data_IF_601752454320
#
_entry.id   IF_601752454320
#
_cell.length_a   1.000
_cell.length_b   1.000
_cell.length_c   1.000
_cell.angle_alpha   90.00
_cell.angle_beta   90.00
_cell.angle_gamma   90.00
#
_symmetry.space_group_name_H-M   'P 1'
#
loop_
_entity.id
_entity.type
_entity.pdbx_description
1 polymer ?
#
# COMPACT_ATOMS: atom_id res chain seq x y z
N UNK A 1 6.06 18.96 -21.89
CA UNK A 1 4.52 18.70 -21.59
C UNK A 1 4.45 16.97 -21.60
N UNK A 2 5.12 15.95 -21.43
CA UNK A 2 5.63 14.60 -21.39
C UNK A 2 4.77 13.93 -20.49
N UNK A 3 3.29 13.33 -20.84
CA UNK A 3 2.98 12.76 -19.96
C UNK A 3 3.31 11.67 -18.79
N UNK A 4 3.29 10.84 -18.15
CA UNK A 4 3.61 10.14 -17.27
C UNK A 4 3.49 8.86 -18.12
N UNK A 5 4.34 8.02 -18.80
CA UNK A 5 4.14 6.73 -19.20
C UNK A 5 2.80 5.77 -18.22
N UNK A 6 2.21 4.82 -18.56
CA UNK A 6 1.53 4.35 -17.28
C UNK A 6 2.52 3.05 -17.28
N UNK A 7 3.20 2.95 -15.83
CA UNK A 7 3.97 1.42 -15.74
C UNK A 7 3.81 0.19 -16.16
N UNK A 8 4.34 -0.95 -16.91
CA UNK A 8 3.41 -1.69 -17.74
C UNK A 8 2.93 -2.63 -16.48
N UNK A 9 1.41 -3.15 -16.46
CA UNK A 9 1.20 -3.62 -15.93
C UNK A 9 1.43 -5.10 -15.85
N UNK A 10 1.39 -6.02 -15.16
CA UNK A 10 2.07 -7.29 -15.36
C UNK A 10 0.46 -8.25 -15.57
N UNK A 11 0.01 -7.76 -17.17
CA UNK A 11 -1.44 -8.60 -17.71
C UNK A 11 -0.82 -9.90 -17.93
N UNK A 12 -0.91 -10.50 -17.13
CA UNK A 12 -0.97 -12.01 -17.03
C UNK A 12 -2.28 -12.39 -16.86
N UNK A 13 -3.17 -13.05 -18.00
CA UNK A 13 -4.66 -12.93 -18.16
C UNK A 13 -5.33 -13.51 -16.78
N UNK A 14 -5.60 -12.80 -16.27
CA UNK A 14 -6.54 -13.38 -14.82
C UNK A 14 -7.33 -14.14 -15.26
N UNK A 15 -6.86 -15.80 -14.73
CA UNK A 15 -7.56 -16.74 -14.26
C UNK A 15 -8.97 -17.29 -14.20
N UNK A 16 -9.94 -17.40 -14.80
CA UNK A 16 -11.78 -17.66 -14.62
C UNK A 16 -11.77 -18.27 -13.33
N UNK A 17 -10.86 -19.00 -13.20
CA UNK A 17 -11.05 -19.32 -10.92
C UNK A 17 -10.95 -17.87 -10.28
N UNK A 18 -9.86 -17.43 -10.84
CA UNK A 18 -9.93 -15.97 -10.12
C UNK A 18 -10.63 -14.97 -9.74
N UNK A 19 -11.44 -14.75 -11.17
CA UNK A 19 -12.61 -14.10 -11.12
C UNK A 19 -14.14 -14.23 -10.31
N UNK A 20 -14.15 -15.97 -11.03
CA UNK A 20 -15.38 -16.21 -9.71
C UNK A 20 -15.00 -16.20 -8.80
N UNK A 21 -13.87 -16.88 -7.84
CA UNK A 21 -13.66 -16.63 -6.30
C UNK A 21 -13.53 -14.97 -5.65
N UNK A 22 -12.96 -14.27 -6.90
CA UNK A 22 -13.10 -12.58 -6.33
C UNK A 22 -14.50 -12.47 -6.55
N UNK A 23 -15.63 -12.93 -7.68
CA UNK A 23 -16.88 -12.76 -7.37
C UNK A 23 -17.77 -12.84 -6.35
N UNK A 24 -17.77 -13.99 -5.89
CA UNK A 24 -17.94 -15.01 -5.06
C UNK A 24 -17.88 -14.00 -3.12
N UNK A 25 -16.04 -13.84 -3.22
CA UNK A 25 -15.85 -13.85 -1.90
C UNK A 25 -16.28 -11.57 -1.94
N UNK A 26 -16.43 -11.17 -2.53
CA UNK A 26 -17.05 -9.90 -2.39
C UNK A 26 -18.54 -9.48 -2.50
N UNK A 27 -19.14 -10.58 -3.00
CA UNK A 27 -20.83 -10.74 -3.12
C UNK A 27 -20.96 -11.51 -1.53
N UNK A 28 -20.19 -12.43 -1.08
CA UNK A 28 -20.60 -12.60 -0.24
C UNK A 28 -20.20 -11.45 1.42
N UNK A 29 -18.75 -10.91 1.27
CA UNK A 29 -18.26 -9.92 1.46
C UNK A 29 -19.74 -9.03 2.05
N UNK A 30 -20.08 -7.89 0.83
CA UNK A 30 -21.61 -7.01 1.06
C UNK A 30 -22.24 -7.70 1.49
N UNK A 31 -23.03 -8.89 1.21
CA UNK A 31 -24.22 -9.00 1.94
C UNK A 31 -23.79 -9.20 3.45
N UNK A 32 -22.92 -9.64 3.94
CA UNK A 32 -23.09 -9.99 5.23
C UNK A 32 -21.98 -8.34 6.64
N UNK A 33 -21.76 -7.74 5.70
CA UNK A 33 -20.85 -6.94 6.48
C UNK A 33 -22.15 -5.63 7.13
N UNK A 34 -22.95 -4.86 6.01
CA UNK A 34 -23.41 -4.11 7.01
C UNK A 34 -23.13 -2.82 7.65
N UNK A 35 -23.22 -3.31 8.84
CA UNK A 35 -22.54 -2.64 10.22
C UNK A 35 -21.45 -2.85 10.98
N UNK A 36 -21.60 -4.27 10.55
CA UNK A 36 -20.98 -5.14 11.74
C UNK A 36 -19.25 -5.29 11.46
N UNK A 37 -18.76 -5.30 12.77
CA UNK A 37 -17.45 -5.44 12.93
C UNK A 37 -16.91 -6.62 11.62
N UNK A 38 -15.54 -5.96 11.05
CA UNK A 38 -14.77 -7.43 10.03
C UNK A 38 -14.28 -8.21 10.81
N UNK A 39 -13.92 -8.72 12.24
CA UNK A 39 -13.69 -9.41 13.03
C UNK A 39 -15.12 -10.04 12.71
N UNK A 40 -16.09 -9.85 13.13
CA UNK A 40 -17.46 -10.82 13.57
C UNK A 40 -18.09 -11.41 12.05
N UNK A 41 -17.50 -10.48 11.29
CA UNK A 41 -18.12 -11.06 9.75
C UNK A 41 -17.45 -12.30 9.72
N UNK A 42 -15.59 -11.80 9.64
CA UNK A 42 -14.56 -12.76 9.52
C UNK A 42 -15.31 -13.81 9.84
N UNK A 43 -15.40 -14.42 11.31
CA UNK A 43 -15.81 -15.56 12.32
C UNK A 43 -16.86 -16.02 11.22
N UNK A 44 -18.11 -15.31 11.01
CA UNK A 44 -19.47 -15.91 10.88
C UNK A 44 -19.61 -16.16 8.79
N UNK A 45 -18.39 -15.64 8.29
CA UNK A 45 -18.04 -16.60 7.10
C UNK A 45 -17.39 -17.48 6.89
N UNK A 46 -16.17 -17.77 7.81
CA UNK A 46 -15.78 -18.98 7.88
C UNK A 46 -16.47 -20.00 8.91
N UNK A 47 -17.10 -20.03 9.09
CA UNK A 47 -18.08 -20.93 9.95
C UNK A 47 -19.07 -21.45 8.52
N UNK A 48 -19.81 -20.07 7.95
CA UNK A 48 -20.68 -20.32 6.89
C UNK A 48 -19.90 -21.20 5.62
N UNK A 49 -18.82 -21.14 5.12
CA UNK A 49 -18.11 -21.32 4.54
C UNK A 49 -17.33 -22.91 4.49
N UNK A 50 -17.21 -23.58 5.83
CA UNK A 50 -17.14 -24.41 6.52
C UNK A 50 -18.26 -25.66 6.11
N UNK A 51 -19.70 -24.93 6.41
CA UNK A 51 -20.81 -25.98 6.31
C UNK A 51 -20.98 -26.07 4.52
N UNK A 52 -20.76 -25.30 3.88
CA UNK A 52 -21.17 -25.81 2.41
C UNK A 52 -20.75 -26.66 1.77
N UNK A 53 -21.45 -27.80 1.03
CA UNK A 53 -20.71 -28.61 0.27
C UNK A 53 -20.41 -28.47 -0.92
N UNK A 54 -19.07 -27.96 -0.82
CA UNK A 54 -17.89 -27.57 -2.15
C UNK A 54 -16.42 -28.55 -2.36
N UNK A 55 -16.11 -28.60 -3.24
CA UNK A 55 -14.73 -29.35 -3.57
C UNK A 55 -14.16 -28.35 -2.60
N UNK A 56 -12.90 -29.08 -1.75
CA UNK A 56 -11.65 -28.87 -1.07
C UNK A 56 -11.23 -27.43 -1.61
N UNK A 57 -10.31 -27.55 -3.35
CA UNK A 57 -9.81 -27.02 -4.00
C UNK A 57 -10.74 -25.36 -3.75
N UNK A 58 -11.97 -25.70 -4.47
CA UNK A 58 -12.55 -24.35 -4.36
C UNK A 58 -13.27 -23.93 -3.01
N UNK A 59 -13.21 -24.45 -2.04
CA UNK A 59 -13.33 -23.50 -0.71
C UNK A 59 -12.09 -23.29 -0.51
N UNK A 60 -10.88 -23.82 -1.07
CA UNK A 60 -9.59 -22.79 -0.47
C UNK A 60 -9.46 -21.87 -0.95
N UNK A 61 -9.98 -21.81 -2.57
CA UNK A 61 -9.68 -20.11 -2.98
C UNK A 61 -10.62 -19.37 -2.75
N UNK A 62 -11.78 -19.80 -2.33
CA UNK A 62 -12.78 -18.99 -2.19
C UNK A 62 -12.24 -18.36 -0.72
N UNK A 63 -11.75 -19.20 0.40
CA UNK A 63 -10.95 -19.05 1.90
C UNK A 63 -9.70 -17.25 1.30
N UNK A 64 -9.28 -17.81 0.40
CA UNK A 64 -8.05 -16.92 0.13
C UNK A 64 -9.01 -15.43 -0.73
N UNK A 65 -9.50 -15.43 -1.57
CA UNK A 65 -10.22 -14.14 -2.07
C UNK A 65 -10.46 -13.78 -0.81
N UNK A 66 -11.72 -14.88 0.53
CA UNK A 66 -12.06 -13.58 1.51
C UNK A 66 -11.08 -13.16 2.29
N UNK A 67 -10.16 -13.53 2.70
CA UNK A 67 -9.08 -13.17 3.29
C UNK A 67 -8.76 -11.91 2.86
N UNK A 68 -8.49 -12.04 1.27
CA UNK A 68 -7.84 -10.70 0.97
C UNK A 68 -8.56 -9.77 1.25
N UNK A 69 -10.09 -9.89 0.62
CA UNK A 69 -10.75 -8.81 1.27
C UNK A 69 -11.64 -8.13 2.25
N UNK A 70 -11.01 -8.64 3.26
CA UNK A 70 -11.29 -8.48 4.73
C UNK A 70 -9.71 -7.86 5.50
N UNK A 71 -8.88 -8.07 4.67
CA UNK A 71 -7.29 -7.63 4.67
C UNK A 71 -7.43 -5.98 3.88
N UNK A 72 -7.83 -5.98 2.62
CA UNK A 72 -8.67 -4.94 2.21
C UNK A 72 -9.11 -4.11 2.86
N UNK A 73 -10.61 -4.37 3.45
CA UNK A 73 -10.98 -3.66 4.03
C UNK A 73 -10.89 -2.96 5.46
N UNK A 74 -9.56 -3.77 6.10
CA UNK A 74 -8.92 -3.48 7.33
C UNK A 74 -8.05 -2.52 6.82
N UNK A 75 -7.36 -2.45 5.46
CA UNK A 75 -6.10 -1.31 5.48
C UNK A 75 -7.17 -0.78 5.24
N UNK A 76 -8.36 -0.17 4.39
CA UNK A 76 -9.09 0.71 4.22
C UNK A 76 -9.64 1.51 5.80
N UNK A 77 -9.79 1.08 6.76
CA UNK A 77 -10.69 1.26 8.00
C UNK A 77 -9.28 1.88 8.45
N UNK A 78 -8.36 0.82 9.12
CA UNK A 78 -7.29 1.93 9.85
C UNK A 78 -6.76 2.66 9.02
N UNK A 79 -6.58 3.16 7.60
CA UNK A 79 -6.33 4.42 7.13
C UNK A 79 -7.20 5.32 7.11
N UNK A 80 -8.46 5.21 6.92
CA UNK A 80 -9.56 6.07 7.50
C UNK A 80 -9.54 6.92 8.42
N UNK A 81 -9.39 5.59 9.81
CA UNK A 81 -9.61 5.81 10.90
C UNK A 81 -8.39 7.18 11.15
N UNK A 82 -7.99 7.16 10.32
CA UNK A 82 -6.87 8.67 10.88
C UNK A 82 -7.07 9.88 10.53
N UNK A 83 -8.36 10.14 9.44
CA UNK A 83 -9.07 11.12 9.57
C UNK A 83 -9.66 11.85 10.78
N UNK A 84 -10.09 10.81 11.83
CA UNK A 84 -10.74 11.34 12.78
C UNK A 84 -9.82 11.51 14.07
N UNK A 85 -9.73 12.93 14.86
CA UNK A 85 -8.99 13.34 16.28
C UNK A 85 -9.69 12.38 17.33
N UNK A 86 -9.34 11.63 18.05
CA UNK A 86 -9.65 11.00 19.14
C UNK A 86 -9.75 12.03 20.51
N UNK A 87 -10.27 12.36 20.73
CA UNK A 87 -10.26 13.02 22.24
C UNK A 87 -9.32 12.37 23.34
N UNK A 88 -8.12 13.03 24.02
CA UNK A 88 -8.27 12.27 25.08
C UNK A 88 -9.06 11.20 26.01
N UNK A 89 -9.21 10.44 26.16
CA UNK A 89 -9.82 9.40 26.73
C UNK A 89 -10.76 10.01 27.93
N UNK A 90 -11.91 11.19 27.67
CA UNK A 90 -12.70 11.34 28.57
C UNK A 90 -13.79 10.13 29.10
N UNK A 91 -13.57 9.82 29.94
CA UNK A 91 -14.70 8.24 30.66
C UNK A 91 -15.65 7.97 30.73
N UNK A 92 -16.61 8.31 29.31
CA UNK A 92 -17.72 7.96 28.95
C UNK A 92 -17.81 7.06 27.71
N UNK A 93 -18.15 6.07 27.51
CA UNK A 93 -18.27 5.08 26.56
C UNK A 93 -18.86 5.55 24.98
N UNK A 94 -18.34 6.59 25.21
CA UNK A 94 -18.56 7.61 23.39
C UNK A 94 -17.52 6.44 22.08
N UNK A 95 -18.97 6.00 21.80
CA UNK A 95 -18.01 5.30 20.62
C UNK A 95 -17.12 6.30 19.80
N UNK A 96 -16.41 5.40 19.25
CA UNK A 96 -15.41 6.64 18.63
C UNK A 96 -15.75 6.79 17.14
N UNK A 97 -15.37 8.20 17.38
CA UNK A 97 -15.79 8.79 15.76
C UNK A 97 -15.25 7.91 14.41
N UNK A 98 -14.18 7.10 14.23
CA UNK A 98 -14.13 6.28 13.35
C UNK A 98 -14.99 4.94 12.97
N UNK A 99 -15.46 4.73 14.46
CA UNK A 99 -16.93 3.60 14.12
C UNK A 99 -17.74 4.01 13.08
N UNK A 100 -17.61 5.28 13.10
CA UNK A 100 -18.82 6.30 11.38
C UNK A 100 -18.48 4.93 10.29
N UNK A 101 -17.01 4.61 10.28
CA UNK A 101 -16.70 4.48 8.86
C UNK A 101 -16.99 3.31 8.79
N UNK A 102 -17.74 2.31 9.17
CA UNK A 102 -18.65 1.32 9.00
C UNK A 102 -20.02 1.37 8.26
N UNK A 103 -20.72 2.48 8.55
CA UNK A 103 -21.35 2.85 7.92
C UNK A 103 -21.19 2.96 6.10
N UNK A 104 -19.92 2.81 5.79
CA UNK A 104 -19.55 3.16 4.34
C UNK A 104 -19.07 2.01 3.20
N UNK A 105 -19.27 0.71 4.52
CA UNK A 105 -18.46 -0.58 3.82
C UNK A 105 -19.35 -0.95 3.06
N UNK A 106 -20.61 -0.98 2.50
CA UNK A 106 -21.19 -1.36 1.48
C UNK A 106 -21.03 -0.64 0.28
N UNK A 107 -20.64 0.72 0.26
CA UNK A 107 -20.95 1.40 -0.84
C UNK A 107 -19.23 1.48 -1.38
N UNK A 108 -18.19 0.68 -0.98
CA UNK A 108 -17.14 1.15 -1.70
C UNK A 108 -16.88 0.92 -2.66
N UNK A 109 -16.25 1.39 -3.18
CA UNK A 109 -15.73 1.31 -4.51
C UNK A 109 -14.54 0.13 -4.77
N UNK A 110 -14.63 -0.96 -5.67
CA UNK A 110 -13.51 -2.03 -6.28
C UNK A 110 -13.03 -1.61 -6.93
N UNK A 111 -11.61 -1.54 -7.21
CA UNK A 111 -11.08 -1.72 -8.35
C UNK A 111 -12.03 -3.32 -9.59
N UNK A 112 -11.58 -3.86 -10.54
CA UNK A 112 -12.17 -4.16 -11.81
C UNK A 112 -11.83 -5.70 -11.33
N UNK A 113 -9.74 -5.26 -11.32
CA UNK A 113 -9.08 -6.09 -12.04
C UNK A 113 -8.68 -6.79 -10.63
N UNK A 114 -9.09 -6.36 -9.41
CA UNK A 114 -8.04 -6.64 -8.12
C UNK A 114 -9.04 -6.99 -7.35
N UNK A 115 -8.37 -7.25 -5.84
CA UNK A 115 -9.25 -7.29 -4.81
C UNK A 115 -8.89 -6.36 -4.11
N UNK A 116 -8.89 -4.77 -4.29
CA UNK A 116 -8.75 -3.50 -4.14
C UNK A 116 -9.54 -2.56 -4.30
N UNK A 117 -9.74 -1.60 -2.98
CA UNK A 117 -10.45 -0.93 -3.40
C UNK A 117 -10.05 0.71 -3.88
N UNK A 118 -10.91 1.39 -4.67
CA UNK A 118 -10.48 2.22 -5.54
C UNK A 118 -10.51 3.34 -4.57
N UNK A 119 -9.56 3.78 -3.21
CA UNK A 119 -9.93 5.26 -2.65
C UNK A 119 -10.68 6.38 -3.34
N UNK A 120 -9.80 7.22 -4.27
CA UNK A 120 -10.58 7.99 -4.87
C UNK A 120 -11.85 8.07 -5.21
N UNK A 121 -12.12 6.78 -6.06
CA UNK A 121 -13.21 6.89 -6.27
C UNK A 121 -14.55 6.54 -5.46
N UNK A 122 -13.71 5.69 -3.99
CA UNK A 122 -14.76 6.09 -3.22
C UNK A 122 -14.71 6.72 -2.55
N UNK A 123 -13.85 7.62 -2.17
CA UNK A 123 -14.03 9.02 -1.60
C UNK A 123 -15.01 10.03 -2.17
N UNK A 124 -15.37 9.72 -3.55
CA UNK A 124 -15.89 11.22 -4.74
C UNK A 124 -17.32 10.05 -4.33
N UNK A 125 -17.52 8.91 -4.42
CA UNK A 125 -19.21 8.54 -4.57
C UNK A 125 -19.35 8.36 -3.18
N UNK A 126 -18.74 8.18 -1.90
CA UNK A 126 -19.35 8.69 -0.40
C UNK A 126 -20.00 9.88 -0.42
N UNK A 127 -19.06 11.07 -0.91
CA UNK A 127 -19.40 12.39 -1.16
C UNK A 127 -20.93 13.13 -2.10
N UNK A 128 -20.84 12.42 -2.86
CA UNK A 128 -21.83 12.36 -3.64
C UNK A 128 -23.39 11.62 -3.09
N UNK A 129 -23.04 10.65 -2.51
CA UNK A 129 -24.30 9.77 -2.35
C UNK A 129 -24.55 10.15 -0.74
N UNK A 130 -23.57 9.37 0.35
CA UNK A 130 -24.09 8.81 1.33
C UNK A 130 -23.74 10.34 2.23
N UNK A 131 -22.90 10.82 2.10
CA UNK A 131 -22.21 12.56 3.18
C UNK A 131 -23.07 13.40 2.32
N UNK A 132 -24.39 13.57 1.22
CA UNK A 132 -24.59 14.64 1.12
C UNK A 132 -25.35 16.04 2.30
N UNK A 133 -25.39 15.47 3.69
CA UNK A 133 -26.20 15.84 4.28
C UNK A 133 -25.31 16.28 5.73
N UNK A 134 -23.84 15.72 5.75
CA UNK A 134 -23.12 16.05 6.86
C UNK A 134 -21.60 16.83 6.03
N UNK A 135 -21.43 17.78 5.84
CA UNK A 135 -20.65 19.25 5.05
C UNK A 135 -19.10 18.71 5.85
N UNK A 136 -19.15 18.40 7.32
CA UNK A 136 -17.88 18.35 8.02
C UNK A 136 -17.18 16.57 7.13
N UNK A 137 -17.86 15.81 6.99
CA UNK A 137 -17.25 14.36 6.48
C UNK A 137 -17.28 14.56 4.82
N UNK A 138 -17.91 15.65 4.24
CA UNK A 138 -17.11 15.55 2.63
C UNK A 138 -16.21 16.70 2.96
N UNK A 139 -15.91 17.64 3.66
CA UNK A 139 -14.62 18.14 3.60
C UNK A 139 -13.72 17.14 4.01
N UNK A 140 -13.30 16.72 5.09
CA UNK A 140 -12.58 15.97 5.47
C UNK A 140 -11.85 14.78 4.68
N UNK A 141 -12.98 14.40 3.46
CA UNK A 141 -12.58 13.27 2.49
C UNK A 141 -12.01 14.11 1.27
N UNK A 142 -12.55 15.03 1.06
CA UNK A 142 -12.06 15.96 -0.16
C UNK A 142 -10.68 16.31 -0.06
N UNK A 143 -10.23 16.85 1.54
CA UNK A 143 -8.72 17.23 1.79
C UNK A 143 -7.93 16.20 2.15
N UNK A 144 -8.63 14.59 2.43
CA UNK A 144 -7.34 13.77 2.25
C UNK A 144 -7.18 13.15 1.12
N UNK A 145 -8.06 13.82 -0.04
CA UNK A 145 -7.55 13.33 -1.47
C UNK A 145 -7.45 14.35 -2.07
N UNK A 146 -7.20 15.52 -1.91
CA UNK A 146 -6.82 17.19 -2.59
C UNK A 146 -7.62 17.31 -4.17
N UNK A 147 -9.32 16.91 -3.34
CA UNK A 147 -10.25 17.20 -4.37
C UNK A 147 -10.15 19.25 -4.16
N UNK A 148 -9.43 19.51 -5.05
CA UNK A 148 -9.53 20.71 -4.79
C UNK A 148 -10.49 21.57 -5.12
N UNK A 149 -11.10 21.50 -6.70
CA UNK A 149 -12.42 21.46 -6.77
C UNK A 149 -13.30 21.73 -5.85
N UNK A 150 -13.55 20.97 -4.67
CA UNK A 150 -14.49 20.37 -3.91
C UNK A 150 -14.18 21.67 -2.61
N UNK A 151 -13.07 21.64 -2.50
CA UNK A 151 -12.39 22.30 -1.03
C UNK A 151 -12.55 23.71 -1.41
N UNK A 152 -12.33 24.50 -2.74
CA UNK A 152 -12.30 25.70 -3.12
C UNK A 152 -13.96 26.23 -3.09
N UNK A 153 -14.95 25.01 -3.50
CA UNK A 153 -16.30 25.71 -3.77
C UNK A 153 -16.54 26.62 -2.51
N UNK A 154 -17.02 27.61 -2.77
CA UNK A 154 -18.07 28.55 -1.87
C UNK A 154 -18.88 28.66 -0.99
N UNK A 155 -20.03 27.67 -2.29
CA UNK A 155 -21.34 27.35 -1.93
C UNK A 155 -21.56 26.12 -1.29
N UNK A 156 -20.14 25.32 -1.28
CA UNK A 156 -20.50 23.62 -0.40
C UNK A 156 -19.66 24.67 0.98
N UNK A 157 -18.59 25.39 1.13
CA UNK A 157 -17.42 25.51 1.60
C UNK A 157 -17.70 27.05 2.13
N UNK A 158 -18.64 27.68 2.45
CA UNK A 158 -18.50 29.12 2.99
C UNK A 158 -17.84 29.55 3.83
N UNK A 159 -17.19 30.64 4.56
CA UNK A 159 -16.74 31.54 5.14
C UNK A 159 -17.38 30.79 6.40
N UNK A 160 -18.35 30.63 6.84
CA UNK A 160 -18.58 30.51 8.41
C UNK A 160 -18.65 29.13 8.41
N UNK A 161 -18.22 27.91 7.50
CA UNK A 161 -18.50 26.64 7.68
C UNK A 161 -17.12 26.48 7.81
N UNK A 162 -16.42 27.17 7.12
CA UNK A 162 -14.31 27.37 7.57
C UNK A 162 -14.09 27.29 8.56
N UNK A 163 -14.64 28.72 9.10
CA UNK A 163 -14.16 28.69 10.45
C UNK A 163 -15.02 28.11 12.02
N UNK A 164 -16.09 26.84 11.38
CA UNK A 164 -16.74 26.11 12.24
C UNK A 164 -15.52 25.15 11.78
N UNK A 165 -14.93 24.42 11.23
CA UNK A 165 -14.22 23.07 10.64
C UNK A 165 -12.84 23.83 11.18
N UNK A 166 -12.25 25.28 11.10
CA UNK A 166 -11.31 25.80 12.25
C UNK A 166 -11.11 25.34 13.20
N UNK A 167 -12.27 25.57 14.17
CA UNK A 167 -12.22 25.27 15.74
C UNK A 167 -12.75 23.59 15.88
N UNK A 168 -12.87 23.16 15.07
CA UNK A 168 -13.02 21.71 14.99
C UNK A 168 -12.57 20.40 14.84
N UNK A 169 -11.42 21.01 13.61
CA UNK A 169 -10.49 20.13 13.11
C UNK A 169 -9.18 20.42 12.81
N UNK A 170 -8.78 21.77 13.20
CA UNK A 170 -7.58 22.31 13.26
C UNK A 170 -6.40 21.56 13.97
N UNK A 171 -6.44 20.51 14.73
CA UNK A 171 -5.82 19.99 15.40
C UNK A 171 -5.05 19.01 14.48
N UNK A 172 -5.71 18.68 13.65
CA UNK A 172 -5.23 17.47 12.52
C UNK A 172 -4.22 18.20 11.48
N UNK A 173 -3.35 17.49 10.99
CA UNK A 173 -2.25 18.04 10.66
C UNK A 173 -2.93 18.80 8.94
N UNK A 174 -3.79 17.66 7.86
CA UNK A 174 -4.42 17.87 6.98
C UNK A 174 -4.91 18.85 6.76
N UNK A 175 -6.43 19.02 8.23
CA UNK A 175 -7.31 20.06 7.84
C UNK A 175 -6.57 21.58 8.47
N UNK A 176 -5.35 21.46 8.92
CA UNK A 176 -5.06 22.79 9.56
C UNK A 176 -3.93 23.34 7.90
N UNK A 177 -3.30 22.67 7.00
CA UNK A 177 -2.71 22.75 6.29
C UNK A 177 -4.41 23.43 5.41
N UNK A 178 -4.52 22.57 4.82
CA UNK A 178 -6.26 23.48 3.57
C UNK A 178 -6.71 24.74 4.28
N UNK A 179 -7.22 24.59 5.35
CA UNK A 179 -7.47 25.67 6.09
C UNK A 179 -7.00 26.76 5.87
N UNK A 180 -5.48 26.77 6.52
CA UNK A 180 -4.12 27.71 6.14
C UNK A 180 -4.70 28.11 4.34
N UNK A 181 -3.82 27.00 4.27
CA UNK A 181 -4.05 27.24 2.78
C UNK A 181 -5.09 28.50 2.14
N UNK A 182 -5.93 27.99 2.57
CA UNK A 182 -7.51 28.90 1.76
C UNK A 182 -7.06 29.86 2.23
N UNK A 183 -6.51 30.62 3.82
CA UNK A 183 -6.63 31.88 3.88
C UNK A 183 -5.13 32.74 3.81
N UNK A 184 -4.74 31.82 2.75
CA UNK A 184 -3.09 32.36 2.45
C UNK A 184 -2.80 32.61 0.93
N UNK A 185 -2.03 33.64 0.81
CA UNK A 185 -1.17 33.54 -0.93
C UNK A 185 -0.35 31.80 -0.66
N UNK A 186 -0.59 31.14 -1.78
CA UNK A 186 -0.22 30.38 -2.19
C UNK A 186 1.23 29.87 -2.66
N UNK A 187 1.19 30.34 -3.48
CA UNK A 187 2.94 31.24 -3.70
C UNK A 187 3.89 31.03 -3.15
N UNK A 188 3.22 31.96 -1.99
CA UNK A 188 4.37 31.99 -0.75
C UNK A 188 4.18 30.82 0.26
N UNK A 189 2.89 29.88 0.11
CA UNK A 189 2.70 29.12 1.05
C UNK A 189 4.19 27.86 0.75
N UNK A 190 3.57 27.55 -0.86
CA UNK A 190 4.67 26.81 -1.21
C UNK A 190 6.16 26.64 -1.63
N UNK A 191 6.77 28.00 -1.19
CA UNK A 191 8.05 28.50 -1.96
C UNK A 191 8.82 28.40 -0.89
N UNK A 192 9.42 26.57 -0.89
CA UNK A 192 10.57 25.85 0.05
C UNK A 192 11.98 25.86 -0.68
N UNK A 193 12.09 26.61 -1.66
CA UNK A 193 13.31 26.97 -2.55
C UNK A 193 13.88 27.73 -1.91
N UNK A 194 13.63 29.67 -1.51
CA UNK A 194 13.79 30.59 -1.24
C UNK A 194 13.86 30.80 -0.11
N UNK A 195 12.94 30.03 1.08
CA UNK A 195 12.27 30.12 2.01
C UNK A 195 12.25 29.00 3.14
N UNK A 196 12.21 28.96 4.33
CA UNK A 196 11.87 28.00 5.15
C UNK A 196 10.81 27.08 4.57
N UNK A 197 10.66 26.03 4.62
CA UNK A 197 9.42 25.17 4.27
C UNK A 197 8.37 25.70 5.55
N UNK A 198 7.02 25.87 5.37
CA UNK A 198 6.33 26.28 6.17
C UNK A 198 5.74 25.16 6.86
N UNK A 199 5.61 25.30 8.41
CA UNK A 199 5.04 24.18 9.00
C UNK A 199 4.12 22.76 8.91
N UNK A 200 2.94 23.75 8.40
CA UNK A 200 1.99 23.10 8.44
C UNK A 200 1.87 21.97 6.89
N UNK A 201 2.56 22.83 6.30
CA UNK A 201 2.70 22.01 4.66
C UNK A 201 4.00 20.91 4.87
N UNK A 202 4.53 20.62 5.85
CA UNK A 202 5.58 20.12 6.20
C UNK A 202 5.28 18.65 7.10
N UNK A 203 4.15 18.61 8.15
CA UNK A 203 2.97 18.05 8.81
C UNK A 203 2.36 17.35 7.73
N UNK A 204 1.29 18.19 7.10
CA UNK A 204 0.70 17.14 6.24
C UNK A 204 1.46 16.27 5.18
N UNK A 205 2.58 16.77 4.84
CA UNK A 205 3.35 16.29 3.63
C UNK A 205 3.81 15.01 3.90
N UNK A 206 4.12 15.01 5.63
CA UNK A 206 4.35 13.56 6.17
C UNK A 206 3.25 12.59 6.38
N UNK A 207 2.48 13.06 6.91
CA UNK A 207 0.89 12.55 7.43
C UNK A 207 0.59 12.00 6.09
N UNK A 208 0.19 12.23 4.85
CA UNK A 208 0.25 12.19 3.79
C UNK A 208 0.76 10.48 2.99
N UNK A 209 2.02 11.19 3.42
CA UNK A 209 3.01 10.19 3.36
C UNK A 209 2.77 8.91 3.82
N UNK A 210 2.87 9.23 4.73
CA UNK A 210 2.61 8.17 6.08
C UNK A 210 1.90 6.88 6.06
N UNK A 211 0.53 7.47 5.73
CA UNK A 211 -0.82 7.29 5.77
C UNK A 211 -1.29 7.07 4.56
N UNK A 212 -0.64 7.09 3.37
CA UNK A 212 -0.83 7.08 1.88
C UNK A 212 -1.77 7.25 1.42
N UNK A 213 -1.94 8.16 1.31
CA UNK A 213 -3.11 9.39 0.54
C UNK A 213 -2.29 9.98 -0.66
N UNK A 214 -2.35 9.01 -1.45
CA UNK A 214 -1.66 9.55 -2.76
C UNK A 214 -1.65 10.73 -3.67
N UNK A 215 -2.75 10.81 -3.85
CA UNK A 215 -3.66 12.44 -4.57
C UNK A 215 -3.21 13.63 -3.53
N UNK A 216 -2.98 13.30 -2.48
CA UNK A 216 -2.26 14.70 -1.87
C UNK A 216 -0.81 14.58 -1.20
N UNK A 217 -0.44 13.23 -1.51
CA UNK A 217 1.17 13.61 -2.12
C UNK A 217 1.36 14.26 -3.24
N UNK A 218 1.07 13.30 -4.09
CA UNK A 218 1.10 13.90 -5.76
C UNK A 218 0.82 15.60 -5.69
N UNK A 219 -0.15 16.51 -5.20
CA UNK A 219 -0.65 16.90 -5.36
C UNK A 219 0.70 18.25 -4.51
N UNK A 220 0.95 18.32 -3.58
CA UNK A 220 1.86 18.43 -2.58
C UNK A 220 3.74 18.37 -3.24
N UNK A 221 3.73 17.51 -3.52
CA UNK A 221 4.89 16.82 -4.21
C UNK A 221 4.85 17.44 -5.43
N UNK A 222 4.37 18.09 -6.32
CA UNK A 222 4.11 18.92 -7.52
C UNK A 222 4.67 20.39 -7.25
N UNK A 223 3.83 20.80 -5.89
CA UNK A 223 4.48 22.26 -5.31
C UNK A 223 4.98 22.71 -4.96
N UNK A 224 6.18 21.87 -4.06
CA UNK A 224 7.40 22.05 -3.19
C UNK A 224 8.95 21.44 -4.25
N UNK A 225 9.70 22.29 -3.98
CA UNK A 225 11.25 22.21 -3.95
C UNK A 225 11.85 20.81 -4.15
N UNK A 226 12.81 20.68 -4.61
CA UNK A 226 13.57 19.22 -4.88
C UNK A 226 14.34 19.01 -3.80
N UNK A 227 14.59 20.31 -3.08
CA UNK A 227 15.31 19.79 -1.57
C UNK A 227 14.43 18.95 -0.80
N UNK A 228 13.35 19.40 -0.54
CA UNK A 228 12.17 19.68 0.23
C UNK A 228 11.79 17.57 -0.10
N UNK A 229 11.58 17.45 -1.67
CA UNK A 229 10.70 16.76 -1.72
C UNK A 229 11.54 15.10 -1.49
N UNK A 230 13.17 16.13 -1.71
CA UNK A 230 14.10 14.43 -1.03
C UNK A 230 14.21 14.31 0.08
N UNK A 231 14.25 15.07 0.97
CA UNK A 231 14.61 15.26 2.69
C UNK A 231 13.59 14.54 3.14
N UNK A 232 12.17 15.18 3.09
CA UNK A 232 10.68 14.81 3.48
C UNK A 232 10.18 13.16 3.01
N UNK A 233 10.85 13.35 1.75
CA UNK A 233 10.29 11.50 0.97
C UNK A 233 11.21 11.17 1.53
N UNK A 234 12.71 10.82 1.89
CA UNK A 234 13.18 10.03 2.16
C UNK A 234 12.82 9.46 3.80
N UNK A 235 12.91 10.65 4.35
CA UNK A 235 12.60 10.69 6.36
C UNK A 235 11.26 9.58 5.89
N UNK A 236 10.52 9.85 5.46
CA UNK A 236 9.15 8.94 5.73
C UNK A 236 9.36 7.18 4.34
N UNK A 237 10.10 7.63 4.04
CA UNK A 237 9.92 6.31 2.67
C UNK A 237 10.50 5.02 3.92
N UNK A 238 11.05 5.01 4.75
CA UNK A 238 11.65 4.09 5.73
C UNK A 238 10.44 3.67 6.13
N UNK A 239 9.07 4.89 6.87
CA UNK A 239 8.49 4.06 7.09
C UNK A 239 7.14 3.72 6.55
N UNK A 240 7.22 4.11 5.58
CA UNK A 240 6.69 3.39 4.21
C UNK A 240 7.28 2.15 4.21
N UNK A 241 8.33 1.60 4.18
CA UNK A 241 8.99 0.49 3.74
C UNK A 241 8.61 -0.92 5.02
N UNK A 242 8.37 -0.34 6.13
CA UNK A 242 8.25 -0.79 7.37
C UNK A 242 6.37 -1.17 7.27
N UNK A 243 5.72 0.12 6.74
CA UNK A 243 3.83 -0.35 6.41
C UNK A 243 3.56 -1.32 5.50
N UNK A 244 3.94 -1.00 3.95
CA UNK A 244 3.76 -1.72 3.33
C UNK A 244 2.55 -2.39 2.85
N UNK A 245 1.46 -1.08 2.47
CA UNK A 245 0.16 -1.52 2.39
C UNK A 245 -0.50 -0.14 1.53
N UNK A 246 -0.15 1.01 1.41
CA UNK A 246 -0.34 2.00 0.33
C UNK A 246 -0.11 1.81 -1.18
N UNK A 247 -0.39 0.88 -2.21
CA UNK A 247 0.43 0.63 -3.40
C UNK A 247 0.74 1.75 -4.39
N UNK A 248 -0.51 2.74 -4.11
CA UNK A 248 -0.02 3.64 -5.01
C UNK A 248 0.95 5.02 -4.75
N UNK A 249 0.70 5.09 -3.32
CA UNK A 249 2.23 6.07 -2.51
C UNK A 249 3.15 5.45 -2.96
N UNK A 250 3.13 4.06 -1.96
CA UNK A 250 4.72 3.62 -2.52
C UNK A 250 5.16 3.14 -4.14
N UNK A 251 4.51 3.07 -4.33
CA UNK A 251 4.84 2.87 -6.13
C UNK A 251 5.71 4.73 -6.95
N UNK A 252 4.45 5.38 -6.41
CA UNK A 252 4.70 6.88 -6.73
C UNK A 252 6.01 7.21 -5.93
N UNK A 253 6.36 7.37 -4.96
CA UNK A 253 7.55 8.26 -3.88
C UNK A 253 8.66 7.32 -4.13
N UNK A 254 8.60 5.84 -4.47
CA UNK A 254 9.70 5.06 -4.82
C UNK A 254 10.19 5.39 -6.19
N UNK A 255 9.19 5.37 -7.06
CA UNK A 255 10.17 6.10 -8.88
C UNK A 255 10.76 7.28 -8.48
N UNK A 256 9.64 8.41 -7.64
CA UNK A 256 10.29 10.04 -7.72
C UNK A 256 11.60 9.60 -7.02
N UNK A 257 11.60 9.11 -5.48
CA UNK A 257 12.85 9.29 -4.62
C UNK A 257 14.07 8.52 -5.56
N UNK A 258 13.93 7.60 -5.78
CA UNK A 258 14.73 6.56 -6.89
C UNK A 258 15.64 7.91 -8.12
N UNK A 259 14.82 8.56 -9.17
CA UNK A 259 15.31 9.38 -9.58
C UNK A 259 16.17 10.30 -8.93
N UNK A 260 15.88 10.67 -7.96
CA UNK A 260 16.56 11.70 -7.33
C UNK A 260 17.90 11.49 -6.27
N UNK A 261 17.88 10.11 -5.94
CA UNK A 261 18.97 9.37 -5.04
C UNK A 261 18.53 7.69 -4.83
N UNK A 262 19.30 7.03 -5.84
CA UNK A 262 18.81 5.46 -6.61
C UNK A 262 19.63 4.96 -5.19
N UNK A 263 20.52 5.48 -4.76
CA UNK A 263 22.07 4.64 -3.76
C UNK A 263 21.12 5.01 -2.09
N UNK A 264 20.79 6.10 -2.03
CA UNK A 264 20.54 6.62 -0.81
C UNK A 264 19.03 5.50 -0.08
N UNK A 265 18.36 5.78 -1.44
CA UNK A 265 16.97 5.03 -1.11
C UNK A 265 17.25 3.47 -1.68
N UNK A 266 17.79 2.71 -1.77
CA UNK A 266 17.93 1.40 -1.93
C UNK A 266 18.96 0.94 -0.36
N UNK A 267 19.86 1.74 0.05
CA UNK A 267 20.30 1.67 1.81
C UNK A 267 19.38 1.52 2.67
N UNK A 268 18.07 2.74 2.99
CA UNK A 268 17.42 3.16 3.24
C UNK A 268 16.35 1.88 3.27
N UNK A 269 16.03 1.41 2.60
CA UNK A 269 14.94 0.13 2.23
C UNK A 269 15.56 -1.06 2.32
N UNK A 270 16.69 -1.19 2.41
CA UNK A 270 17.49 -2.59 3.06
C UNK A 270 17.02 -3.29 3.99
N UNK A 271 17.39 -2.28 5.15
CA UNK A 271 16.99 -3.14 6.45
C UNK A 271 15.36 -3.75 6.76
N UNK A 272 14.39 -2.70 5.81
CA UNK A 272 13.05 -3.36 6.17
C UNK A 272 12.52 -4.43 4.96
N UNK A 273 13.67 -4.13 4.27
CA UNK A 273 13.19 -5.18 2.89
C UNK A 273 14.25 -6.93 3.46
N UNK A 274 15.05 -6.62 3.63
CA UNK A 274 16.02 -8.08 3.98
C UNK A 274 14.99 -8.49 5.74
N UNK A 275 14.87 -7.79 6.59
CA UNK A 275 13.86 -8.18 7.85
C UNK A 275 12.94 -8.83 7.43
N UNK A 276 12.40 -8.24 6.29
CA UNK A 276 10.84 -8.58 6.09
C UNK A 276 10.81 -10.55 5.27
N UNK A 277 12.29 -10.55 4.53
CA UNK A 277 12.80 -11.66 4.16
C UNK A 277 12.95 -12.67 4.86
N UNK A 278 13.86 -12.26 5.65
CA UNK A 278 14.36 -13.35 6.93
C UNK A 278 13.29 -13.56 7.75
N UNK A 279 12.50 -12.66 8.35
CA UNK A 279 11.20 -13.09 9.12
C UNK A 279 10.03 -14.35 8.36
N UNK A 280 10.26 -14.14 6.94
CA UNK A 280 9.26 -14.93 5.79
C UNK A 280 9.77 -16.35 5.72
N UNK A 281 10.97 -16.35 5.72
CA UNK A 281 11.88 -17.39 5.95
C UNK A 281 12.33 -18.57 6.98
N UNK A 282 11.90 -17.61 8.41
CA UNK A 282 12.65 -18.34 9.77
C UNK A 282 11.67 -18.57 10.08
N UNK A 283 10.46 -17.69 10.64
CA UNK A 283 9.27 -17.96 11.55
C UNK A 283 8.28 -18.57 11.14
N UNK A 284 8.51 -19.87 10.72
CA UNK A 284 7.20 -21.05 10.61
C UNK A 284 6.51 -20.93 11.83
N UNK A 285 6.03 -20.19 12.44
CA UNK A 285 5.10 -20.50 13.56
C UNK A 285 3.84 -20.93 13.30
N UNK A 286 3.66 -21.70 12.90
CA UNK A 286 1.73 -22.47 13.37
C UNK A 286 0.74 -21.73 12.58
N UNK A 287 0.44 -20.28 12.69
CA UNK A 287 -0.85 -19.91 11.97
C UNK A 287 -0.56 -19.12 10.76
N UNK A 288 -1.65 -20.32 9.98
CA UNK A 288 -1.86 -20.19 8.09
C UNK A 288 -2.06 -18.14 7.96
N UNK A 289 -2.48 -17.53 8.99
CA UNK A 289 -2.53 -16.46 8.80
C UNK A 289 -1.58 -15.16 8.74
N UNK A 290 -0.80 -15.74 10.30
CA UNK A 290 0.64 -15.16 10.46
C UNK A 290 1.93 -15.72 9.31
N UNK A 291 1.89 -16.89 8.88
CA UNK A 291 2.56 -17.39 7.99
C UNK A 291 3.17 -16.90 6.71
N UNK A 292 1.60 -16.03 6.17
CA UNK A 292 1.73 -15.20 5.32
C UNK A 292 1.56 -13.78 5.24
N UNK A 293 1.68 -13.23 6.37
CA UNK A 293 1.88 -11.89 6.57
C UNK A 293 3.40 -11.21 6.03
N UNK A 294 4.46 -11.76 6.66
CA UNK A 294 6.19 -11.58 6.30
C UNK A 294 6.34 -11.83 4.79
N UNK A 295 5.44 -13.17 4.17
CA UNK A 295 5.80 -13.45 2.65
C UNK A 295 4.49 -12.38 1.53
N UNK A 296 3.38 -12.43 1.80
CA UNK A 296 2.84 -11.30 1.10
C UNK A 296 3.74 -9.83 1.53
N UNK A 297 4.45 -9.20 2.50
CA UNK A 297 4.42 -8.08 2.63
C UNK A 297 6.02 -8.08 1.90
N UNK A 298 6.50 -9.46 1.74
CA UNK A 298 8.00 -9.20 0.99
C UNK A 298 7.50 -9.49 -0.27
N UNK A 299 6.60 -9.93 -1.09
CA UNK A 299 5.72 -10.04 -2.56
C UNK A 299 5.68 -8.42 -2.80
N UNK A 300 4.80 -7.89 -1.72
CA UNK A 300 4.04 -6.49 -2.51
C UNK A 300 5.40 -5.58 -2.06
N UNK A 301 6.38 -5.55 -1.03
CA UNK A 301 7.69 -4.31 -1.40
C UNK A 301 7.92 -5.05 -2.84
N UNK A 302 8.36 -6.34 -3.32
CA UNK A 302 9.67 -6.14 -4.61
C UNK A 302 8.90 -5.74 -6.03
N UNK A 303 7.13 -6.34 -5.98
CA UNK A 303 6.33 -5.84 -6.84
C UNK A 303 6.05 -3.96 -7.14
N UNK A 304 5.98 -3.43 -5.97
CA UNK A 304 6.21 -1.61 -5.89
C UNK A 304 7.48 -1.49 -6.28
N UNK A 305 8.38 -1.41 -6.09
CA UNK A 305 9.77 -1.21 -6.31
C UNK A 305 9.99 -1.05 -6.91
N UNK A 306 9.78 0.26 -8.01
CA UNK A 306 10.54 0.86 -9.98
C UNK A 306 12.03 -0.58 -9.60
N UNK A 307 11.94 -0.34 -10.96
CA UNK A 307 12.97 -1.46 -11.48
C UNK A 307 14.16 -1.44 -11.36
N UNK A 308 14.60 -0.04 -11.06
CA UNK A 308 16.10 0.69 -10.17
C UNK A 308 16.60 -0.10 -9.27
N UNK A 309 15.22 0.24 -8.32
CA UNK A 309 15.68 -0.13 -6.79
C UNK A 309 15.38 -1.43 -6.48
N UNK A 310 14.73 -2.13 -7.49
CA UNK A 310 14.29 -3.62 -7.51
C UNK A 310 15.93 -4.41 -7.94
N UNK A 311 16.71 -3.79 -8.90
CA UNK A 311 17.47 -4.60 -9.03
C UNK A 311 18.60 -4.35 -8.38
N UNK A 312 18.80 -2.68 -7.18
CA UNK A 312 19.51 -2.79 -6.45
C UNK A 312 19.16 -3.88 -5.25
N UNK A 313 18.39 -3.85 -5.06
CA UNK A 313 18.05 -4.56 -3.75
C UNK A 313 18.61 -6.40 -3.86
N UNK A 314 17.72 -6.82 -4.66
CA UNK A 314 18.56 -8.37 -5.38
C UNK A 314 19.69 -8.00 -5.53
N UNK A 315 20.75 -7.51 -6.01
CA UNK A 315 21.93 -7.44 -5.97
C UNK A 315 22.73 -7.08 -4.45
N UNK A 316 22.18 -6.28 -3.33
CA UNK A 316 23.10 -5.93 -2.21
C UNK A 316 22.94 -7.03 -1.52
N UNK A 317 24.40 -6.97 -0.95
CA UNK A 317 25.51 -7.98 -0.08
C UNK A 317 25.96 -8.98 -1.00
N UNK A 318 25.95 -8.91 -2.30
CA UNK A 318 26.80 -9.75 -3.42
C UNK A 318 25.57 -10.72 -3.05
N UNK A 319 24.16 -10.17 -3.92
CA UNK A 319 23.02 -11.35 -3.60
C UNK A 319 22.49 -12.23 -2.48
N UNK A 320 22.73 -11.42 -1.39
CA UNK A 320 22.18 -12.37 0.10
C UNK A 320 20.90 -12.94 -0.10
N UNK A 321 19.94 -12.20 -0.40
CA UNK A 321 18.65 -12.79 -0.31
C UNK A 321 18.53 -14.21 -1.01
N UNK A 322 19.18 -14.19 -2.35
CA UNK A 322 18.98 -15.45 -3.49
C UNK A 322 19.23 -16.43 -3.16
N UNK A 323 20.88 -15.82 -2.33
CA UNK A 323 21.56 -17.05 -1.84
C UNK A 323 21.43 -17.96 -0.74
N UNK A 324 20.46 -17.01 0.14
CA UNK A 324 19.90 -17.30 1.36
C UNK A 324 18.71 -18.41 1.00
N UNK A 325 18.13 -17.71 0.14
CA UNK A 325 17.07 -18.62 -0.81
C UNK A 325 16.88 -20.16 -1.28
N UNK A 326 17.63 -19.82 -1.98
CA UNK A 326 18.76 -20.97 -2.31
C UNK A 326 19.35 -21.91 -0.63
N UNK A 327 19.87 -21.90 -0.23
CA UNK A 327 20.78 -21.94 1.04
C UNK A 327 19.63 -23.16 1.84
N UNK A 328 18.44 -22.34 1.92
CA UNK A 328 17.26 -22.39 2.92
C UNK A 328 16.06 -23.22 1.79
N UNK A 329 16.23 -23.52 0.89
CA UNK A 329 15.41 -24.20 -0.28
C UNK A 329 13.91 -24.03 -0.25
N UNK A 330 14.29 -22.27 -0.24
CA UNK A 330 12.78 -21.71 -0.39
C UNK A 330 12.53 -21.57 -1.61
N UNK A 331 11.85 -22.95 -1.86
CA UNK A 331 11.70 -22.94 -3.57
C UNK A 331 10.08 -21.87 -4.24
N UNK A 332 9.34 -21.81 -3.65
CA UNK A 332 8.62 -20.50 -4.35
C UNK A 332 9.02 -19.07 -4.17
N UNK A 333 10.03 -18.72 -2.73
CA UNK A 333 10.53 -17.55 -2.79
C UNK A 333 11.72 -17.34 -3.57
N UNK A 334 12.65 -18.31 -3.95
CA UNK A 334 13.57 -18.40 -4.87
C UNK A 334 12.80 -18.24 -6.31
N UNK A 335 11.99 -19.13 -7.06
CA UNK A 335 11.54 -18.39 -8.34
C UNK A 335 10.46 -16.82 -8.07
N UNK A 336 10.27 -16.71 -7.29
CA UNK A 336 9.71 -15.49 -7.23
C UNK A 336 10.76 -14.07 -7.10
N UNK A 337 11.70 -14.47 -6.68
CA UNK A 337 13.16 -13.71 -6.81
C UNK A 337 13.42 -13.61 -8.00
N UNK A 338 13.50 -14.97 -9.26
CA UNK A 338 14.17 -15.58 -10.26
C UNK A 338 13.26 -14.20 -11.65
N UNK A 339 12.02 -14.06 -10.88
CA UNK A 339 10.79 -13.61 -11.91
C UNK A 339 10.74 -12.30 -12.02
N UNK A 340 11.53 -11.86 -11.04
CA UNK A 340 12.15 -10.25 -10.99
C UNK A 340 12.95 -9.84 -11.25
N UNK A 341 13.97 -10.71 -11.59
CA UNK A 341 15.42 -10.21 -11.78
C UNK A 341 15.82 -10.19 -13.57
N UNK A 342 16.80 -9.11 -13.58
CA UNK A 342 17.46 -8.84 -15.29
C UNK A 342 17.90 -9.92 -15.81
N UNK A 343 18.03 -10.10 -17.03
CA UNK A 343 19.08 -11.26 -17.85
C UNK A 343 20.81 -10.96 -17.06
N UNK A 344 21.38 -9.78 -16.52
CA UNK A 344 22.56 -10.03 -16.19
C UNK A 344 22.75 -9.74 -14.78
N UNK A 345 22.05 -10.11 -13.99
CA UNK A 345 21.51 -10.35 -12.21
C UNK A 345 21.43 -11.87 -12.55
N UNK A 346 20.37 -12.38 -13.22
CA UNK A 346 20.29 -13.91 -13.69
C UNK A 346 22.00 -14.81 -13.66
N UNK A 347 22.59 -14.00 -14.69
CA UNK A 347 24.16 -14.57 -14.78
C UNK A 347 25.11 -14.79 -13.53
N UNK A 348 24.82 -13.29 -13.30
CA UNK A 348 25.52 -13.02 -11.38
C UNK A 348 25.30 -13.69 -10.81
N UNK A 349 24.18 -14.05 -10.35
CA UNK A 349 23.28 -14.81 -8.99
C UNK A 349 23.47 -16.50 -9.75
N UNK A 350 24.02 -16.91 -10.36
CA UNK A 350 24.04 -18.32 -10.74
C UNK A 350 25.31 -18.36 -10.65
N UNK A 351 26.68 -17.47 -11.00
CA UNK A 351 28.13 -17.58 -10.03
C UNK A 351 27.89 -18.05 -8.95
N UNK A 352 27.29 -17.60 -8.48
CA UNK A 352 26.77 -18.03 -6.84
C UNK A 352 26.32 -18.90 -6.08
N UNK A 353 24.91 -18.90 -6.85
CA UNK A 353 24.56 -20.73 -6.51
C UNK A 353 24.97 -21.80 -7.18
N UNK A 354 25.83 -21.52 -8.07
CA UNK A 354 27.03 -22.76 -8.59
C UNK A 354 28.12 -23.14 -7.76
N UNK A 355 28.40 -21.90 -7.19
CA UNK A 355 29.52 -21.71 -5.90
C UNK A 355 28.99 -22.35 -4.66
N UNK A 356 27.76 -22.14 -4.57
CA UNK A 356 26.68 -22.85 -3.32
C UNK A 356 26.76 -24.02 -3.34
N UNK A 357 26.23 -24.66 -4.41
CA UNK A 357 26.09 -26.16 -4.98
C UNK A 357 27.20 -26.99 -5.06
N UNK A 358 28.44 -26.72 -5.50
CA UNK A 358 29.55 -27.42 -5.62
C UNK A 358 30.22 -27.46 -4.37
N UNK A 359 29.45 -27.15 -2.90
CA UNK A 359 29.96 -27.11 -1.95
C UNK A 359 28.73 -27.73 -0.76
N UNK A 360 27.86 -28.28 -1.51
CA UNK A 360 26.37 -29.35 -0.70
C UNK A 360 25.81 -29.96 -2.15
N UNK A 361 26.31 -30.52 -2.65
CA UNK A 361 25.33 -31.52 -3.62
C UNK A 361 24.45 -32.03 -2.83
N UNK A 362 22.79 -31.28 -3.20
CA UNK A 362 21.48 -31.89 -2.88
C UNK A 362 20.67 -32.07 -3.91
N UNK A 363 19.47 -32.98 -4.04
CA UNK A 363 18.62 -33.13 -4.99
C UNK A 363 17.91 -31.73 -5.40
N UNK A 364 17.81 -30.99 -3.66
CA UNK A 364 16.73 -29.99 -3.98
C UNK A 364 17.40 -28.81 -4.85
N UNK A 365 18.76 -29.20 -4.14
CA UNK A 365 19.61 -27.65 -4.23
C UNK A 365 19.74 -27.78 -6.38
N UNK A 366 19.83 -29.42 -7.09
CA UNK A 366 19.68 -29.41 -8.22
C UNK A 366 18.43 -29.09 -9.06
N UNK A 367 16.99 -29.05 -8.22
CA UNK A 367 16.02 -28.53 -8.52
C UNK A 367 16.05 -26.77 -8.88
N UNK A 368 16.20 -26.48 -7.66
CA UNK A 368 16.38 -25.32 -7.39
C UNK A 368 17.24 -24.32 -9.28
N UNK A 369 18.33 -24.70 -9.17
CA UNK A 369 19.47 -24.85 -10.20
C UNK A 369 18.90 -24.83 -11.68
N UNK A 370 18.53 -25.93 -12.05
CA UNK A 370 17.79 -25.99 -13.18
C UNK A 370 16.64 -25.02 -12.97
N UNK A 371 15.75 -24.66 -12.27
CA UNK A 371 14.61 -23.17 -12.54
C UNK A 371 15.33 -21.73 -12.76
N UNK A 372 16.56 -21.68 -11.92
CA UNK A 372 17.25 -20.50 -12.49
C UNK A 372 17.90 -20.55 -13.93
N UNK A 373 18.83 -21.93 -14.38
CA UNK A 373 19.24 -22.39 -15.47
C UNK A 373 17.56 -21.76 -16.99
N UNK A 374 16.72 -22.48 -16.58
CA UNK A 374 15.51 -22.32 -17.47
C UNK A 374 14.72 -20.73 -17.59
N UNK A 375 15.19 -20.26 -16.29
CA UNK A 375 15.11 -18.75 -16.32
C UNK A 375 15.69 -17.74 -17.16
N UNK A 376 16.83 -17.97 -17.05
CA UNK A 376 18.01 -17.89 -17.53
C UNK A 376 17.80 -17.60 -19.25
N UNK A 377 17.13 -19.12 -19.54
CA UNK A 377 17.18 -19.19 -20.89
C UNK A 377 16.00 -18.47 -21.78
N UNK A 378 14.71 -18.24 -20.63
CA UNK A 378 13.99 -17.67 -21.34
C UNK A 378 13.59 -16.24 -21.26
N UNK A 379 14.68 -15.39 -20.55
CA UNK A 379 15.46 -14.17 -20.47
C UNK A 379 15.90 -13.40 -21.77
N UNK A 380 16.69 -14.56 -22.64
CA UNK A 380 17.72 -13.92 -23.58
C UNK A 380 17.33 -13.68 -24.79
N UNK A 381 15.68 -13.80 -24.95
CA UNK A 381 15.27 -13.36 -26.46
C UNK A 381 14.42 -12.22 -25.52
#
# INVERSE_FOLDING_TARGET
>A
LVAPQPMPSTNEPISLTDLCTRAIALQLFKVNIRWRRITDVAYSLRDFLDQLRLPPRAKKGIRSSLADVLREMKRWDEKHAEMFIDEPKNRRRVMRKSEHLRTFYEHLVWKTSAIEVDDLASARHLIATECSNWPQMQFQLACMYAMTDLIEDESRFDKYRRITFKKQLSDHPVYDFWLTLLESNWEIFFDTETRVPNQKLTLCFQFAIRHGYCQLVEYIWEKIGDNTKEYIGLLQWRSMCFRARDRDTMQFLCTRLCRMNPVGVARISWTAFFDTFYNSINNEESDVLVENKFRKRFQFLLENCCPELRKRLLKMENFRIVSDAFRYNQQETFAFLLEHMDGEQLRNAREIVDRIQGRRDTMDGERLRRALLHRQATTID
#
